data_IF_538936408873
#
_entry.id   IF_538936408873
#
_cell.length_a   1.000
_cell.length_b   1.000
_cell.length_c   1.000
_cell.angle_alpha   90.00
_cell.angle_beta   90.00
_cell.angle_gamma   90.00
#
_symmetry.space_group_name_H-M   'P 1'
#
loop_
_entity.id
_entity.type
_entity.pdbx_description
1 polymer ?
#
# COMPACT_ATOMS: atom_id res chain seq x y z
N UNK A 1 -7.32 31.42 23.57
CA UNK A 1 -7.95 30.36 22.84
C UNK A 1 -7.20 30.31 21.54
N UNK A 2 -6.65 29.76 21.20
CA UNK A 2 -5.85 28.93 20.00
C UNK A 2 -6.52 28.65 18.67
N UNK A 3 -6.34 29.58 17.50
CA UNK A 3 -6.77 28.65 16.29
C UNK A 3 -5.21 28.25 16.01
N UNK A 4 -4.92 26.93 15.97
CA UNK A 4 -3.86 26.19 15.48
C UNK A 4 -4.18 26.59 13.82
N UNK A 5 -3.51 26.96 13.37
CA UNK A 5 -3.06 27.64 12.37
C UNK A 5 -2.03 26.07 11.78
N UNK A 6 -2.47 25.17 10.96
CA UNK A 6 -1.30 24.36 10.26
C UNK A 6 -0.42 25.39 9.76
N UNK A 7 0.47 25.96 10.34
CA UNK A 7 1.66 26.99 9.32
C UNK A 7 3.10 25.73 9.32
N UNK A 8 2.84 25.10 8.40
CA UNK A 8 4.18 23.95 7.95
C UNK A 8 5.49 25.06 8.00
N UNK A 9 6.28 25.56 9.08
CA UNK A 9 7.36 26.15 8.75
C UNK A 9 8.83 25.11 8.26
N UNK A 10 9.13 25.97 7.07
CA UNK A 10 9.61 25.58 6.23
C UNK A 10 11.62 24.83 6.29
N UNK A 11 11.32 24.25 7.48
CA UNK A 11 13.20 23.55 7.90
C UNK A 11 13.62 22.70 6.82
N UNK A 12 14.61 22.94 6.28
CA UNK A 12 15.50 22.94 4.89
C UNK A 12 14.69 21.64 4.12
N UNK A 13 13.85 21.75 3.42
CA UNK A 13 12.97 20.98 2.99
C UNK A 13 13.79 19.99 1.68
N UNK A 14 13.84 18.65 1.40
CA UNK A 14 13.88 17.82 0.54
C UNK A 14 12.77 18.23 -0.63
N UNK A 15 12.97 19.48 -1.73
CA UNK A 15 11.64 19.89 -2.11
C UNK A 15 11.27 19.50 -2.78
N UNK A 16 9.82 18.91 -2.39
CA UNK A 16 8.59 18.00 -3.01
C UNK A 16 7.98 18.97 -4.03
N UNK A 17 8.58 19.95 -4.33
CA UNK A 17 8.01 20.90 -5.36
C UNK A 17 8.60 20.51 -6.55
N UNK A 18 9.31 19.90 -6.82
CA UNK A 18 9.60 19.65 -8.33
C UNK A 18 8.46 18.52 -9.24
N UNK A 19 7.65 18.27 -8.87
CA UNK A 19 6.85 17.60 -9.27
C UNK A 19 7.37 16.08 -9.77
N UNK A 20 8.47 15.63 -9.51
CA UNK A 20 9.80 14.52 -9.83
C UNK A 20 9.59 13.60 -8.57
N UNK A 21 8.44 13.93 -7.48
CA UNK A 21 8.27 12.82 -6.09
C UNK A 21 7.27 11.36 -7.21
N UNK A 22 8.29 10.35 -6.82
CA UNK A 22 7.66 8.98 -7.43
C UNK A 22 7.19 8.27 -6.26
N UNK A 23 6.13 7.81 -6.11
CA UNK A 23 5.65 7.42 -4.45
C UNK A 23 6.03 5.75 -5.50
N UNK A 24 6.58 5.04 -4.64
CA UNK A 24 7.19 3.65 -4.32
C UNK A 24 5.80 2.96 -4.15
N UNK A 25 5.54 1.61 -4.60
CA UNK A 25 4.06 0.58 -4.55
C UNK A 25 4.85 -0.52 -4.58
N UNK A 26 4.34 -1.40 -3.67
CA UNK A 26 4.55 -2.72 -3.22
C UNK A 26 4.10 -3.24 -5.09
N UNK A 27 5.04 -4.68 -5.43
CA UNK A 27 4.82 -5.21 -6.65
C UNK A 27 5.33 -4.19 -7.72
N UNK A 28 5.72 -2.88 -8.20
CA UNK A 28 5.84 -1.99 -8.98
C UNK A 28 7.19 -1.64 -8.89
N UNK A 29 8.22 -2.03 -10.45
CA UNK A 29 9.42 -2.22 -10.39
C UNK A 29 9.56 -0.95 -11.29
N UNK A 30 10.27 0.23 -10.77
CA UNK A 30 10.47 1.31 -10.99
C UNK A 30 11.79 1.22 -11.81
N UNK A 31 12.29 1.49 -13.21
CA UNK A 31 13.88 1.35 -13.50
C UNK A 31 13.80 3.00 -14.34
N UNK A 32 14.37 3.91 -13.46
CA UNK A 32 14.74 5.02 -14.19
C UNK A 32 16.19 5.29 -13.99
N UNK A 33 16.54 6.42 -15.19
CA UNK A 33 17.58 6.92 -15.60
C UNK A 33 17.91 8.31 -14.78
N UNK A 34 18.99 8.60 -13.66
CA UNK A 34 19.14 9.84 -13.64
C UNK A 34 20.39 10.08 -14.18
N UNK A 35 19.73 11.51 -15.16
CA UNK A 35 21.18 12.30 -15.68
C UNK A 35 21.82 12.85 -14.76
N UNK A 36 23.60 12.79 -15.15
CA UNK A 36 24.20 13.87 -14.64
C UNK A 36 24.05 14.76 -14.05
N UNK A 37 24.40 14.74 -12.59
CA UNK A 37 23.76 16.56 -11.89
C UNK A 37 22.15 16.28 -11.61
N UNK A 38 21.22 15.82 -12.05
CA UNK A 38 19.87 15.67 -11.62
C UNK A 38 20.07 14.61 -10.36
N UNK A 39 18.81 14.73 -9.93
CA UNK A 39 17.88 13.92 -8.78
C UNK A 39 16.43 13.32 -9.40
N UNK A 40 16.17 12.21 -8.13
CA UNK A 40 14.56 12.08 -8.41
C UNK A 40 14.65 11.51 -6.64
N UNK A 41 13.09 12.16 -6.70
CA UNK A 41 12.75 12.27 -4.98
C UNK A 41 11.70 10.62 -4.97
N UNK A 42 12.18 10.15 -4.38
CA UNK A 42 11.18 8.85 -4.01
C UNK A 42 10.35 8.90 -2.73
N UNK A 43 8.85 8.81 -2.50
CA UNK A 43 8.52 8.49 -1.54
C UNK A 43 7.68 6.93 -1.12
N UNK A 44 8.44 6.62 0.42
CA UNK A 44 8.11 5.33 0.53
C UNK A 44 8.74 4.55 1.04
N UNK A 45 8.31 3.35 1.69
CA UNK A 45 9.73 2.41 1.75
C UNK A 45 10.33 1.79 0.77
N UNK A 46 11.36 1.71 0.29
CA UNK A 46 11.88 0.95 -1.06
C UNK A 46 12.98 0.21 -1.00
N UNK A 47 13.24 -0.83 -1.29
CA UNK A 47 14.78 -1.42 -2.06
C UNK A 47 15.30 -1.17 -3.28
N UNK A 48 16.24 -0.56 -3.27
CA UNK A 48 17.42 0.08 -4.30
C UNK A 48 18.04 -0.51 -4.71
N UNK A 49 18.25 -0.65 -5.55
CA UNK A 49 19.75 -1.03 -6.91
C UNK A 49 20.28 -0.32 -7.86
N UNK A 50 21.09 0.37 -7.70
CA UNK A 50 21.74 0.86 -8.94
C UNK A 50 23.12 0.26 -9.46
N UNK A 51 23.23 0.65 -10.70
CA UNK A 51 24.03 0.62 -11.63
C UNK A 51 25.44 0.84 -11.40
N UNK A 52 26.03 2.16 -10.15
CA UNK A 52 26.82 2.50 -10.12
C UNK A 52 26.64 2.75 -8.50
N UNK A 53 27.57 2.82 -7.48
CA UNK A 53 27.86 3.75 -6.36
C UNK A 53 26.87 5.00 -6.32
N UNK A 54 26.00 5.25 -5.04
CA UNK A 54 25.06 6.89 -5.61
C UNK A 54 25.06 7.09 -3.76
N UNK A 55 24.82 7.93 -3.43
CA UNK A 55 24.56 8.79 -2.23
C UNK A 55 23.00 8.90 -2.32
N UNK A 56 22.50 8.57 -1.09
CA UNK A 56 21.21 9.01 -1.05
C UNK A 56 21.01 9.91 0.25
N UNK A 57 20.52 10.99 0.21
CA UNK A 57 19.43 11.82 1.19
C UNK A 57 18.69 11.39 1.37
N UNK A 58 17.77 11.28 3.01
CA UNK A 58 16.35 10.87 3.48
C UNK A 58 16.18 11.63 4.76
N UNK A 59 15.10 11.58 4.45
CA UNK A 59 14.58 12.24 5.69
C UNK A 59 13.11 11.21 6.23
N UNK A 60 12.84 11.28 7.38
CA UNK A 60 11.96 10.17 7.76
C UNK A 60 10.92 10.92 8.97
N UNK A 61 9.42 11.30 8.23
CA UNK A 61 8.98 11.67 9.74
C UNK A 61 8.00 10.58 10.16
N UNK A 62 8.46 10.95 11.61
CA UNK A 62 8.21 9.78 12.66
C UNK A 62 6.74 10.91 13.78
N UNK A 63 5.17 10.07 13.74
CA UNK A 63 4.37 11.01 14.37
C UNK A 63 4.25 12.59 14.02
N UNK A 64 4.54 12.72 12.89
CA UNK A 64 4.23 14.32 11.98
C UNK A 64 5.42 14.82 12.25
N UNK A 65 6.46 14.71 12.79
CA UNK A 65 7.34 15.31 13.32
C UNK A 65 8.54 15.31 12.72
N UNK A 66 9.25 15.68 11.73
CA UNK A 66 10.07 15.59 10.93
C UNK A 66 11.99 15.41 11.52
N UNK A 67 12.37 14.09 11.35
CA UNK A 67 14.05 14.53 11.39
C UNK A 67 14.78 15.10 10.59
N UNK A 68 15.75 15.29 11.23
CA UNK A 68 16.73 15.97 10.19
C UNK A 68 17.21 15.16 8.54
N UNK A 69 17.76 16.05 7.93
CA UNK A 69 18.19 15.19 6.68
C UNK A 69 18.95 14.33 6.97
N UNK A 70 19.26 13.15 6.79
CA UNK A 70 20.67 12.18 7.07
C UNK A 70 21.17 11.40 5.01
N UNK A 71 21.95 11.49 5.52
CA UNK A 71 22.99 10.61 4.06
C UNK A 71 23.41 9.64 4.16
N UNK A 72 23.19 8.98 3.15
CA UNK A 72 23.92 7.62 3.25
C UNK A 72 24.77 7.33 2.07
N UNK A 73 25.53 6.12 2.11
CA UNK A 73 26.15 5.31 0.77
C UNK A 73 25.18 4.46 0.56
N UNK A 74 25.04 4.41 -1.03
CA UNK A 74 25.12 2.84 -1.78
C UNK A 74 23.58 1.95 -0.32
N UNK A 75 22.84 2.85 -0.04
CA UNK A 75 21.82 1.81 0.77
C UNK A 75 21.09 0.74 0.21
N UNK A 76 20.77 -0.53 0.41
CA UNK A 76 19.79 -1.54 0.10
C UNK A 76 18.75 -1.17 0.50
N UNK A 77 18.12 -0.75 1.19
CA UNK A 77 16.76 -0.36 1.78
C UNK A 77 16.93 1.56 2.32
N UNK A 78 15.62 1.60 2.52
CA UNK A 78 15.84 3.31 2.92
C UNK A 78 14.11 3.27 3.38
N UNK A 79 13.67 2.67 4.14
CA UNK A 79 12.34 2.51 4.76
C UNK A 79 11.71 3.61 6.02
N UNK A 80 10.64 3.53 6.16
CA UNK A 80 9.84 3.80 7.09
C UNK A 80 8.40 3.22 7.91
N UNK A 81 8.50 3.04 9.30
CA UNK A 81 7.29 2.29 10.03
C UNK A 81 5.91 2.85 9.12
N UNK A 82 4.92 2.15 9.83
CA UNK A 82 3.86 2.20 8.56
C UNK A 82 2.82 4.16 9.42
N UNK A 83 3.45 4.44 10.34
CA UNK A 83 2.87 5.80 10.17
C UNK A 83 3.92 7.27 9.62
N UNK A 84 4.47 6.79 9.01
CA UNK A 84 5.84 7.44 8.50
C UNK A 84 5.51 7.96 7.27
N UNK A 85 6.35 9.16 6.67
CA UNK A 85 6.45 9.58 5.35
C UNK A 85 8.01 9.78 5.04
N UNK A 86 8.54 8.55 4.34
CA UNK A 86 9.99 8.97 3.60
C UNK A 86 9.91 9.40 2.36
N UNK A 87 10.59 10.37 2.54
CA UNK A 87 11.23 11.08 1.36
C UNK A 87 12.56 10.76 1.35
N UNK A 88 13.06 10.25 0.17
CA UNK A 88 14.23 10.05 -0.40
C UNK A 88 15.14 10.47 -1.66
N UNK A 89 15.70 11.24 -1.57
CA UNK A 89 16.60 11.84 -2.70
C UNK A 89 17.37 11.04 -3.14
N UNK A 90 17.60 10.30 -4.32
CA UNK A 90 18.80 9.77 -5.33
C UNK A 90 19.87 10.69 -5.96
N UNK A 91 20.99 11.28 -5.71
CA UNK A 91 21.12 12.24 -6.87
C UNK A 91 22.30 10.73 -7.40
N UNK A 92 22.30 11.82 -8.96
CA UNK A 92 24.04 10.46 -9.84
C UNK A 92 25.33 11.38 -9.71
N UNK A 93 25.15 12.32 -9.00
CA UNK A 93 26.70 12.93 -9.07
C UNK A 93 26.98 13.38 -10.49
N UNK A 94 28.17 13.65 -10.62
CA UNK A 94 28.95 13.78 -11.92
C UNK A 94 28.41 12.82 -13.31
N UNK A 95 27.69 11.43 -13.37
CA UNK A 95 27.56 10.74 -14.28
C UNK A 95 25.92 10.38 -13.94
N UNK A 96 25.88 9.72 -15.33
CA UNK A 96 24.33 9.14 -15.57
C UNK A 96 24.42 7.68 -14.58
N UNK A 97 23.19 7.76 -13.64
CA UNK A 97 22.86 6.84 -12.72
C UNK A 97 21.48 5.70 -13.25
N UNK A 98 21.56 4.47 -13.17
CA UNK A 98 20.44 3.69 -13.85
C UNK A 98 19.98 3.26 -11.83
N UNK A 99 19.01 3.41 -12.00
CA UNK A 99 18.48 3.14 -10.39
C UNK A 99 16.85 2.35 -10.70
N UNK A 100 17.03 1.04 -10.29
CA UNK A 100 15.78 0.11 -10.08
C UNK A 100 15.31 0.49 -8.32
N UNK A 101 14.17 0.52 -8.68
CA UNK A 101 13.71 0.07 -7.13
C UNK A 101 12.47 -0.46 -7.35
N UNK A 102 11.93 -0.75 -5.91
CA UNK A 102 10.46 -1.42 -5.44
C UNK A 102 9.96 -1.41 -4.11
N UNK A 103 8.51 -0.68 -4.02
CA UNK A 103 8.28 -0.52 -2.78
C UNK A 103 8.11 -2.03 -2.06
N UNK A 104 8.61 -1.99 -0.36
CA UNK A 104 8.55 -2.88 0.17
C UNK A 104 8.37 -2.24 1.67
N UNK A 105 8.18 -3.28 2.48
CA UNK A 105 7.68 -3.15 3.98
C UNK A 105 9.12 -3.32 5.14
N UNK A 106 9.04 -2.27 6.15
CA UNK A 106 10.52 -2.82 6.95
C UNK A 106 9.69 -3.39 8.46
N UNK A 107 10.44 -3.82 9.19
CA UNK A 107 9.81 -4.47 9.98
C UNK A 107 9.13 -3.32 11.09
N UNK A 108 8.29 -3.51 11.78
CA UNK A 108 7.59 -2.53 12.85
C UNK A 108 7.00 -3.41 14.16
N UNK A 109 6.95 -2.67 15.30
CA UNK A 109 6.35 -3.08 16.34
C UNK A 109 5.90 -2.36 16.97
N UNK A 110 4.55 -2.47 17.64
CA UNK A 110 4.06 -1.54 18.70
C UNK A 110 3.50 -2.48 19.76
N UNK A 111 2.49 -1.97 20.62
CA UNK A 111 2.38 -2.68 21.93
C UNK A 111 1.07 -4.01 21.36
N UNK A 112 0.98 -3.99 20.57
CA UNK A 112 -0.47 -5.14 20.00
C UNK A 112 0.48 -5.71 18.29
N UNK A 113 1.18 -5.85 18.05
CA UNK A 113 1.78 -6.36 16.41
C UNK A 113 3.03 -5.63 16.16
N UNK A 114 3.41 -7.01 15.89
CA UNK A 114 5.19 -7.06 15.43
C UNK A 114 5.20 -7.63 14.17
N UNK A 115 5.22 -6.44 12.82
CA UNK A 115 5.02 -6.51 11.57
C UNK A 115 6.32 -6.97 10.96
N UNK A 116 6.63 -8.02 10.41
CA UNK A 116 7.86 -8.63 9.54
C UNK A 116 7.87 -7.42 8.13
N UNK A 117 8.88 -6.93 7.51
CA UNK A 117 9.16 -6.95 5.88
C UNK A 117 10.16 -7.95 5.30
N UNK A 118 9.73 -8.57 4.51
CA UNK A 118 9.90 -9.73 3.90
C UNK A 118 10.36 -9.19 2.38
N UNK A 119 11.56 -9.46 1.73
CA UNK A 119 11.43 -9.44 0.13
C UNK A 119 12.45 -10.85 -0.16
N UNK A 120 12.06 -11.06 -1.72
CA UNK A 120 12.33 -12.03 -2.20
C UNK A 120 12.26 -12.30 -3.75
N UNK A 121 13.96 -13.08 -4.36
CA UNK A 121 13.77 -13.07 -5.76
C UNK A 121 14.02 -14.88 -6.14
N UNK A 122 13.80 -15.90 -4.92
CA UNK A 122 13.81 -16.93 -4.99
C UNK A 122 12.47 -17.71 -5.66
N UNK A 123 12.99 -18.54 -6.66
CA UNK A 123 12.42 -19.32 -7.36
C UNK A 123 11.34 -20.39 -6.64
N UNK A 124 11.77 -21.14 -5.78
CA UNK A 124 11.11 -21.83 -4.79
C UNK A 124 11.06 -21.33 -3.28
N UNK A 125 10.23 -21.41 -2.65
CA UNK A 125 10.37 -20.79 -1.23
C UNK A 125 9.22 -21.62 -0.41
N UNK A 126 9.78 -22.87 0.07
CA UNK A 126 8.56 -23.62 1.05
C UNK A 126 9.15 -22.97 2.66
N UNK A 127 8.47 -22.33 3.24
CA UNK A 127 8.54 -22.03 4.28
C UNK A 127 7.34 -22.19 5.30
N UNK A 128 7.03 -22.63 6.65
CA UNK A 128 6.43 -22.03 7.81
C UNK A 128 6.32 -20.65 8.05
N UNK A 129 5.55 -19.78 8.17
CA UNK A 129 5.09 -18.91 9.24
C UNK A 129 4.71 -19.09 10.23
N UNK A 130 4.83 -19.04 11.42
CA UNK A 130 4.21 -18.83 12.92
C UNK A 130 3.26 -17.79 12.77
N UNK A 131 1.98 -17.33 12.67
CA UNK A 131 1.08 -16.09 12.45
C UNK A 131 0.60 -16.27 14.46
N UNK A 132 1.10 -15.21 15.22
CA UNK A 132 -0.21 -15.08 16.53
C UNK A 132 -0.99 -13.75 16.15
N UNK A 133 -1.91 -13.79 16.75
CA UNK A 133 -2.53 -12.34 17.04
C UNK A 133 -1.20 -10.95 17.07
N UNK A 134 -0.61 -11.29 17.47
CA UNK A 134 0.36 -10.50 17.53
C UNK A 134 1.64 -10.11 16.48
N UNK A 135 1.65 -10.77 15.16
CA UNK A 135 2.53 -11.14 14.47
C UNK A 135 1.65 -10.70 12.87
N UNK A 136 2.31 -9.81 12.18
CA UNK A 136 2.03 -9.25 10.95
C UNK A 136 2.92 -10.01 10.06
N UNK A 137 3.13 -10.76 8.35
CA UNK A 137 3.99 -10.82 7.92
C UNK A 137 3.87 -10.16 6.22
N UNK A 138 4.67 -8.92 6.23
CA UNK A 138 4.46 -8.27 4.71
C UNK A 138 5.37 -9.05 3.94
N UNK A 139 5.34 -9.54 2.52
CA UNK A 139 6.27 -10.38 2.12
C UNK A 139 5.88 -10.06 0.11
N UNK A 140 7.64 -9.16 -0.63
CA UNK A 140 7.27 -8.73 -1.52
C UNK A 140 8.07 -9.46 -2.18
N UNK A 141 7.58 -10.32 -3.28
CA UNK A 141 8.62 -11.14 -4.50
C UNK A 141 8.66 -10.36 -5.60
N UNK A 142 9.64 -10.85 -6.16
CA UNK A 142 9.80 -10.53 -7.88
C UNK A 142 10.60 -11.65 -8.71
N UNK A 143 10.23 -12.25 -9.64
CA UNK A 143 10.62 -13.42 -10.28
C UNK A 143 10.16 -13.20 -11.53
N UNK A 144 11.66 -13.79 -12.54
CA UNK A 144 11.32 -13.63 -13.76
C UNK A 144 10.73 -14.74 -14.38
N UNK A 145 10.10 -15.61 -13.38
CA UNK A 145 8.96 -16.64 -13.60
C UNK A 145 7.83 -16.04 -13.04
N UNK A 146 6.61 -16.58 -13.43
CA UNK A 146 5.52 -16.38 -12.95
C UNK A 146 5.35 -17.08 -11.57
N UNK A 147 5.43 -17.13 -10.58
CA UNK A 147 4.79 -17.80 -8.92
C UNK A 147 3.41 -17.58 -8.89
N UNK A 148 2.91 -18.83 -7.60
CA UNK A 148 2.08 -19.24 -7.62
C UNK A 148 2.20 -18.61 -5.56
N UNK A 149 1.30 -18.03 -5.04
CA UNK A 149 1.31 -18.16 -3.56
C UNK A 149 0.60 -19.31 -3.20
N UNK A 150 0.33 -20.03 -1.95
CA UNK A 150 -0.53 -20.94 -1.42
C UNK A 150 -0.18 -20.57 -0.02
N UNK A 151 -1.75 -19.97 0.35
CA UNK A 151 -1.99 -20.19 1.92
C UNK A 151 -2.98 -21.04 2.24
N UNK A 152 -2.27 -22.41 3.10
CA UNK A 152 -3.01 -23.04 3.02
C UNK A 152 -3.38 -23.07 4.71
N UNK A 153 -3.33 -21.94 5.32
CA UNK A 153 -4.18 -21.45 6.68
C UNK A 153 -6.04 -21.44 6.71
N UNK A 154 -6.40 -22.36 7.61
CA UNK A 154 -7.89 -21.98 7.59
C UNK A 154 -7.98 -20.60 8.75
N UNK A 155 -7.45 -20.45 9.48
CA UNK A 155 -7.40 -19.50 10.57
C UNK A 155 -6.72 -17.86 10.78
N UNK A 156 -5.91 -17.54 9.20
CA UNK A 156 -5.81 -16.43 9.37
C UNK A 156 -5.79 -15.75 7.83
N UNK A 157 -5.78 -14.57 8.22
CA UNK A 157 -6.19 -13.71 6.86
C UNK A 157 -4.73 -13.11 6.52
N UNK A 158 -5.33 -13.64 5.08
CA UNK A 158 -4.05 -13.03 3.90
C UNK A 158 -5.13 -12.22 2.73
N UNK A 159 -3.84 -11.45 2.37
CA UNK A 159 -3.98 -10.15 1.11
C UNK A 159 -2.84 -10.74 0.31
N UNK A 160 -3.73 -10.66 -1.11
CA UNK A 160 -2.86 -11.66 -2.11
C UNK A 160 -2.65 -9.87 -3.16
N UNK A 161 -1.51 -9.82 -3.78
CA UNK A 161 -1.85 -8.82 -4.79
C UNK A 161 -1.00 -9.62 -5.92
N UNK A 162 -1.22 -9.59 -7.10
CA UNK A 162 -0.07 -10.04 -7.92
C UNK A 162 0.17 -9.09 -9.61
N UNK A 163 1.09 -8.50 -9.66
CA UNK A 163 0.97 -7.91 -10.92
C UNK A 163 0.22 -6.41 -11.17
N UNK A 164 0.19 -6.11 -9.70
CA UNK A 164 -0.75 -4.53 -9.53
C UNK A 164 -2.56 -5.13 -9.08
N UNK A 165 -2.77 -7.19 -9.67
CA UNK A 165 -4.36 -6.66 -9.28
C UNK A 165 -4.57 -7.42 -7.80
N UNK A 166 -5.39 -7.42 -7.11
CA UNK A 166 -5.52 -7.16 -5.81
C UNK A 166 -6.07 -8.56 -6.02
N UNK A 167 -6.40 -9.84 -5.18
CA UNK A 167 -6.76 -10.94 -4.87
C UNK A 167 -6.43 -12.31 -6.09
N UNK A 168 -5.30 -11.83 -6.78
CA UNK A 168 -4.52 -12.66 -7.68
C UNK A 168 -3.33 -12.80 -6.93
N UNK A 169 -2.79 -14.55 -7.08
CA UNK A 169 -2.12 -15.42 -6.58
C UNK A 169 -0.66 -15.72 -7.46
N UNK A 170 -1.64 -15.65 -9.05
CA UNK A 170 -0.11 -15.73 -9.67
C UNK A 170 0.48 -14.71 -10.16
N UNK A 171 1.73 -14.19 -10.35
CA UNK A 171 2.32 -13.21 -11.35
C UNK A 171 4.09 -13.10 -11.10
N UNK A 172 4.41 -12.58 -11.63
CA UNK A 172 6.21 -12.16 -11.90
C UNK A 172 6.43 -11.47 -10.26
N UNK A 173 5.38 -10.60 -9.76
CA UNK A 173 5.20 -9.43 -8.71
C UNK A 173 4.67 -9.79 -7.83
N UNK A 174 4.70 -10.61 -6.95
CA UNK A 174 3.78 -10.53 -5.45
C UNK A 174 3.93 -9.90 -4.13
N UNK A 175 2.85 -9.30 -4.07
CA UNK A 175 2.61 -9.21 -2.46
C UNK A 175 1.33 -10.25 -2.07
N UNK A 176 2.45 -10.43 -0.35
CA UNK A 176 1.19 -11.34 0.56
C UNK A 176 1.61 -10.40 1.48
N UNK A 177 0.30 -10.35 2.19
CA UNK A 177 0.22 -9.36 3.84
C UNK A 177 -0.62 -10.76 4.44
N UNK A 178 0.09 -11.27 5.80
CA UNK A 178 -0.65 -11.75 6.45
C UNK A 178 -0.75 -11.45 7.88
N UNK A 179 -2.15 -11.34 8.25
CA UNK A 179 -2.24 -10.33 9.71
C UNK A 179 -3.68 -11.52 10.02
N UNK A 180 -3.60 -11.18 11.73
CA UNK A 180 -4.97 -11.62 12.25
C UNK A 180 -5.33 -13.39 11.97
N UNK A 181 -5.27 -13.50 13.59
CA UNK A 181 -5.35 -15.12 13.56
C UNK A 181 -4.48 -15.86 14.63
N UNK A 182 -4.76 -16.91 15.17
CA UNK A 182 -3.62 -17.61 16.03
C UNK A 182 -3.66 -18.99 14.99
N UNK A 183 -2.18 -19.22 14.40
CA UNK A 183 -2.06 -20.15 13.27
C UNK A 183 -1.10 -20.38 12.78
N UNK A 184 -0.85 -21.16 11.63
CA UNK A 184 0.89 -21.59 11.19
C UNK A 184 0.15 -21.53 9.64
N UNK A 185 0.93 -20.25 9.02
CA UNK A 185 0.77 -19.64 7.56
C UNK A 185 1.69 -20.63 7.04
N UNK A 186 1.33 -21.33 6.23
CA UNK A 186 2.68 -22.04 5.35
C UNK A 186 2.43 -21.74 3.84
N UNK A 187 3.54 -21.07 3.72
CA UNK A 187 3.87 -20.13 2.53
C UNK A 187 4.69 -21.00 1.30
N UNK A 188 3.72 -21.37 0.47
CA UNK A 188 4.36 -22.39 -0.76
C UNK A 188 4.35 -21.25 -1.56
N UNK A 189 5.60 -21.30 -2.75
CA UNK A 189 5.67 -20.71 -3.40
C UNK A 189 5.93 -21.63 -4.47
N UNK A 190 5.58 -22.05 -5.84
CA UNK A 190 5.58 -22.96 -6.78
C UNK A 190 5.73 -22.26 -8.48
N UNK A 191 7.13 -22.76 -9.25
CA UNK A 191 7.03 -21.97 -10.19
C UNK A 191 5.87 -22.35 -10.97
N UNK A 192 5.14 -21.16 -11.79
CA UNK A 192 4.24 -21.41 -12.56
C UNK A 192 4.38 -20.95 -14.23
N UNK A 193 4.70 -22.34 -15.02
CA UNK A 193 5.05 -21.62 -16.54
C UNK A 193 7.05 -20.97 -16.68
N UNK A 194 6.91 -20.69 -17.80
CA UNK A 194 8.23 -20.33 -18.23
C UNK A 194 8.09 -18.73 -17.84
N UNK A 195 9.37 -18.44 -17.98
CA UNK A 195 9.83 -16.65 -17.51
C UNK A 195 9.07 -15.67 -18.50
N UNK A 196 8.61 -14.64 -18.02
CA UNK A 196 7.64 -13.78 -18.93
C UNK A 196 7.87 -12.86 -19.73
N UNK A 197 7.93 -13.12 -21.07
CA UNK A 197 8.31 -12.29 -22.34
C UNK A 197 8.85 -11.05 -21.65
N UNK A 198 10.22 -10.40 -22.09
CA UNK A 198 10.28 -8.97 -21.50
C UNK A 198 10.00 -8.40 -19.83
N UNK A 199 10.19 -9.62 -19.51
CA UNK A 199 10.42 -9.31 -17.90
C UNK A 199 11.50 -9.61 -17.00
N UNK A 200 12.66 -8.85 -16.65
CA UNK A 200 13.96 -9.04 -16.25
C UNK A 200 13.94 -8.70 -14.53
N UNK A 201 14.04 -9.08 -13.44
CA UNK A 201 14.62 -9.03 -12.35
C UNK A 201 15.62 -8.00 -12.21
N UNK A 202 15.75 -7.09 -11.96
CA UNK A 202 16.60 -6.08 -11.91
C UNK A 202 17.70 -6.58 -10.44
N UNK A 203 17.16 -6.66 -9.69
CA UNK A 203 17.34 -7.25 -8.06
C UNK A 203 18.67 -8.68 -7.96
N UNK A 204 18.41 -8.94 -9.21
CA UNK A 204 18.97 -10.47 -8.73
C UNK A 204 18.65 -12.02 -8.31
N UNK A 205 18.83 -12.69 -8.95
CA UNK A 205 18.10 -14.48 -8.07
C UNK A 205 18.97 -14.61 -6.79
N UNK A 206 17.16 -15.44 -6.45
CA UNK A 206 18.32 -16.42 -4.92
C UNK A 206 17.91 -15.43 -3.98
N UNK A 207 17.55 -14.07 -4.06
CA UNK A 207 17.76 -13.37 -3.04
C UNK A 207 16.39 -13.95 -1.69
N UNK A 208 16.63 -13.19 -0.49
CA UNK A 208 15.74 -13.98 0.76
C UNK A 208 16.13 -12.72 1.54
N UNK A 209 15.67 -11.57 2.03
CA UNK A 209 15.95 -10.86 3.10
C UNK A 209 15.08 -10.36 3.73
N UNK A 210 15.04 -9.71 5.19
CA UNK A 210 14.51 -9.64 6.26
C UNK A 210 14.76 -8.16 6.56
N UNK A 211 13.80 -7.01 6.49
CA UNK A 211 13.76 -5.50 6.79
C UNK A 211 14.33 -5.20 7.75
N UNK A 212 15.14 -4.87 8.90
CA UNK A 212 14.94 -3.81 9.63
C UNK A 212 13.98 -3.16 9.97
N UNK A 213 13.81 -2.64 11.12
CA UNK A 213 12.74 -1.51 11.43
C UNK A 213 12.75 0.02 10.50
N UNK A 214 12.12 0.98 10.68
CA UNK A 214 12.80 2.44 10.06
C UNK A 214 13.93 2.58 9.85
N UNK A 215 14.55 2.98 8.83
CA UNK A 215 15.97 3.08 8.92
C UNK A 215 16.47 3.48 7.46
N UNK A 216 17.50 3.52 7.18
CA UNK A 216 18.54 3.38 5.94
C UNK A 216 19.62 2.43 5.89
N UNK A 217 20.08 0.93 5.12
CA UNK A 217 20.67 -0.24 5.54
C UNK A 217 21.17 -0.17 4.50
N UNK A 218 22.62 -0.52 4.42
CA UNK A 218 23.44 -1.35 3.58
C UNK A 218 22.91 -2.75 3.54
N UNK A 219 23.60 -3.63 2.13
CA UNK A 219 23.46 -4.98 1.69
C UNK A 219 23.92 -5.90 3.18
N UNK A 220 25.59 -4.82 3.83
CA UNK A 220 25.82 -6.08 4.75
C UNK A 220 24.86 -5.99 6.61
N UNK A 221 24.57 -4.78 6.43
CA UNK A 221 23.27 -4.51 7.73
C UNK A 221 22.31 -5.36 7.15
N UNK A 222 21.57 -5.65 6.12
CA UNK A 222 20.38 -6.50 5.56
C UNK A 222 20.89 -7.86 5.92
N UNK A 223 22.25 -8.45 5.05
CA UNK A 223 22.27 -9.20 5.33
C UNK A 223 22.42 -10.19 6.92
N UNK A 224 22.92 -9.33 7.72
CA UNK A 224 23.19 -9.70 8.81
C UNK A 224 22.04 -9.51 9.88
N UNK A 225 21.00 -8.76 9.57
CA UNK A 225 19.78 -8.59 10.09
C UNK A 225 18.65 -9.65 9.53
N UNK A 226 19.02 -10.19 8.64
CA UNK A 226 18.09 -11.57 7.87
C UNK A 226 18.84 -12.54 8.61
N UNK A 227 20.40 -13.11 8.14
CA UNK A 227 20.57 -14.18 9.31
C UNK A 227 19.77 -14.03 10.79
N UNK A 228 19.77 -13.16 11.64
CA UNK A 228 19.82 -13.05 13.16
C UNK A 228 18.21 -13.02 13.23
N UNK A 229 16.95 -13.05 12.29
CA UNK A 229 16.10 -12.94 12.17
C UNK A 229 15.47 -14.22 11.35
N UNK A 230 16.04 -15.06 11.22
CA UNK A 230 15.37 -16.26 10.15
C UNK A 230 14.87 -17.74 10.49
N UNK A 231 14.76 -16.86 12.01
CA UNK A 231 14.29 -18.21 13.19
C UNK A 231 12.50 -17.62 13.43
N UNK A 232 12.23 -16.63 12.63
CA UNK A 232 10.66 -16.47 12.31
C UNK A 232 10.28 -17.40 11.22
N UNK A 233 11.28 -18.01 10.39
CA UNK A 233 10.71 -18.99 9.76
C UNK A 233 11.00 -20.38 10.07
N UNK A 234 10.20 -21.59 9.88
CA UNK A 234 10.40 -22.97 10.37
C UNK A 234 10.40 -23.32 8.75
N UNK A 235 11.57 -24.19 8.82
CA UNK A 235 11.68 -25.20 7.80
C UNK A 235 10.37 -26.42 7.70
N UNK A 236 9.68 -26.64 6.75
CA UNK A 236 8.59 -27.61 6.91
C UNK A 236 9.40 -28.92 6.67
N UNK A 237 10.78 -29.23 6.70
CA UNK A 237 11.10 -30.66 6.49
C UNK A 237 12.17 -30.68 7.31
N UNK A 238 11.78 -30.26 9.19
CA UNK A 238 12.66 -30.46 9.94
C UNK A 238 11.67 -31.45 11.03
N UNK A 239 10.79 -32.46 10.61
CA UNK A 239 10.42 -33.30 11.29
C UNK A 239 11.16 -34.30 12.46
N UNK A 240 12.33 -34.42 12.60
CA UNK A 240 13.30 -35.10 13.32
C UNK A 240 13.25 -33.76 14.70
N UNK A 241 12.92 -34.20 15.59
CA UNK A 241 13.55 -34.18 17.03
C UNK A 241 14.33 -33.28 17.24
N UNK A 242 14.68 -32.11 17.92
CA UNK A 242 15.80 -31.14 18.04
C UNK A 242 16.18 -31.63 19.64
N UNK A 243 17.27 -32.51 19.20
CA UNK A 243 18.05 -33.33 20.46
C UNK A 243 19.70 -32.72 20.34
N UNK A 244 19.98 -31.80 20.02
CA UNK A 244 20.85 -30.77 19.75
C UNK A 244 21.04 -29.36 19.90
N UNK A 245 21.71 -29.70 21.31
CA UNK A 245 21.58 -27.73 22.02
C UNK A 245 22.69 -27.02 21.84
N UNK A 246 22.81 -26.06 21.10
CA UNK A 246 23.22 -25.28 20.10
C UNK A 246 24.75 -24.80 21.27
N UNK A 247 25.56 -25.37 21.85
CA UNK A 247 26.48 -24.62 22.99
C UNK A 247 27.53 -23.53 22.45
N UNK A 248 27.06 -22.19 22.62
CA UNK A 248 27.78 -21.12 22.46
C UNK A 248 27.32 -19.81 22.90
N UNK A 249 27.40 -19.25 24.02
CA UNK A 249 27.00 -18.17 24.56
C UNK A 249 27.58 -17.19 24.49
N UNK A 250 27.21 -16.24 23.71
CA UNK A 250 28.20 -14.74 24.37
C UNK A 250 27.99 -14.14 25.59
N UNK A 251 29.15 -14.36 26.41
CA UNK A 251 29.44 -13.82 27.50
C UNK A 251 29.12 -12.15 27.41
N UNK A 252 27.96 -11.61 27.67
CA UNK A 252 27.99 -10.05 28.37
C UNK A 252 26.95 -9.31 28.08
N UNK A 253 25.95 -9.37 29.60
CA UNK A 253 25.02 -8.79 30.01
C UNK A 253 25.10 -7.63 31.03
N UNK A 254 24.73 -6.52 30.48
CA UNK A 254 24.71 -5.13 31.38
C UNK A 254 23.20 -5.68 32.12
N UNK A 255 24.17 -5.42 33.69
CA UNK A 255 22.84 -5.52 34.67
C UNK A 255 22.32 -3.92 34.94
N UNK A 256 20.88 -4.47 34.91
CA UNK A 256 20.09 -2.81 34.97
C UNK A 256 18.63 -2.66 35.33
N UNK A 257 18.78 -3.37 35.83
CA UNK A 257 16.89 -3.29 36.31
C UNK A 257 16.18 -1.78 36.49
N UNK A 258 14.99 -1.46 36.62
CA UNK A 258 14.16 -0.81 37.69
C UNK A 258 12.67 -1.00 37.62
N UNK A 259 12.30 -1.88 38.56
CA UNK A 259 11.14 -2.22 39.49
C UNK A 259 10.15 -1.26 39.59
N UNK A 260 8.61 -1.13 38.77
CA UNK A 260 7.91 -0.18 38.52
C UNK A 260 6.50 -0.34 38.16
N UNK A 261 5.96 -1.38 38.40
CA UNK A 261 4.26 -1.36 38.19
C UNK A 261 3.39 -0.77 38.25
N UNK A 262 2.53 -0.27 37.35
CA UNK A 262 1.07 -0.09 37.88
C UNK A 262 0.20 -0.99 37.17
N UNK A 263 -0.95 -1.33 38.53
CA UNK A 263 -1.78 -2.02 37.77
C UNK A 263 -3.05 -0.93 37.67
N UNK A 264 -3.98 -1.44 36.65
CA UNK A 264 -5.73 -0.82 36.33
C UNK A 264 -5.53 -0.50 34.97
N UNK A 265 -6.67 -1.50 34.89
CA UNK A 265 -7.89 -1.59 34.27
C UNK A 265 -8.15 -0.78 32.48
N UNK A 266 -9.10 -0.85 31.96
CA UNK A 266 -10.23 -2.19 31.69
C UNK A 266 -10.22 -2.47 30.81
N UNK A 267 -11.52 -3.88 30.61
CA UNK A 267 -12.50 -4.77 29.77
C UNK A 267 -12.26 -4.45 27.95
N UNK A 268 -12.04 -5.08 26.83
CA UNK A 268 -12.05 -4.76 26.07
C UNK A 268 -13.24 -4.84 25.48
N UNK A 269 -13.65 -4.07 24.13
CA UNK A 269 -14.52 -4.04 23.21
C UNK A 269 -14.01 -4.98 22.57
N UNK A 270 -15.11 -5.83 21.52
CA UNK A 270 -14.93 -6.89 20.34
C UNK A 270 -14.71 -6.35 19.10
N UNK A 271 -13.67 -7.07 18.73
CA UNK A 271 -13.53 -7.61 17.26
C UNK A 271 -13.94 -6.85 16.37
N UNK A 272 -13.00 -5.86 15.38
CA UNK A 272 -13.10 -5.37 13.91
C UNK A 272 -13.53 -6.32 13.10
N UNK A 273 -14.89 -6.30 12.57
CA UNK A 273 -15.43 -7.42 11.76
C UNK A 273 -14.73 -7.79 10.34
N UNK A 274 -14.42 -9.00 9.72
CA UNK A 274 -13.75 -8.84 8.19
C UNK A 274 -14.75 -7.72 7.77
N UNK A 275 -13.74 -7.20 6.49
CA UNK A 275 -14.52 -6.73 5.73
C UNK A 275 -14.85 -7.61 4.63
N UNK A 276 -16.27 -8.11 5.00
CA UNK A 276 -16.89 -8.58 3.73
C UNK A 276 -16.26 -8.53 2.28
N UNK A 277 -16.11 -9.42 1.55
CA UNK A 277 -15.56 -9.86 0.15
C UNK A 277 -16.61 -9.25 -0.73
N UNK A 278 -16.43 -8.47 -1.98
CA UNK A 278 -17.88 -8.30 -2.67
C UNK A 278 -18.20 -9.25 -3.26
N UNK A 279 -19.41 -9.31 -3.15
CA UNK A 279 -19.68 -10.43 -3.80
C UNK A 279 -20.09 -10.81 -4.87
N UNK A 280 -19.45 -11.54 -5.70
CA UNK A 280 -19.32 -11.79 -7.06
C UNK A 280 -20.34 -11.30 -8.30
N UNK A 281 -21.52 -12.18 -7.29
CA UNK A 281 -23.32 -12.14 -8.12
C UNK A 281 -24.01 -11.10 -7.15
N UNK A 282 -24.48 -9.78 -7.63
CA UNK A 282 -25.43 -8.79 -7.37
C UNK A 282 -26.56 -9.80 -6.83
N UNK A 283 -27.46 -8.71 -6.44
CA UNK A 283 -28.52 -9.66 -6.12
C UNK A 283 -29.85 -9.55 -7.30
N UNK A 284 -29.40 -9.25 -8.45
CA UNK A 284 -30.34 -9.39 -10.23
C UNK A 284 -28.97 -10.13 -10.72
N UNK A 285 -28.24 -11.10 -10.18
CA UNK A 285 -27.74 -11.79 -10.90
C UNK A 285 -26.27 -11.27 -11.87
N UNK A 286 -26.01 -10.10 -11.64
CA UNK A 286 -25.29 -9.24 -12.21
C UNK A 286 -23.80 -9.69 -12.22
N UNK A 287 -23.09 -10.42 -12.69
CA UNK A 287 -21.90 -10.49 -12.97
C UNK A 287 -20.78 -9.75 -12.51
N UNK A 288 -20.25 -9.15 -12.08
CA UNK A 288 -19.35 -7.89 -11.66
C UNK A 288 -17.65 -8.68 -11.51
N UNK A 289 -17.56 -9.13 -13.09
CA UNK A 289 -16.14 -9.74 -12.97
C UNK A 289 -14.73 -8.89 -12.93
N UNK A 290 -15.31 -7.16 -13.03
CA UNK A 290 -14.19 -6.04 -13.09
C UNK A 290 -14.41 -5.61 -12.29
N UNK A 291 -14.57 -5.42 -10.43
CA UNK A 291 -14.64 -4.03 -10.40
C UNK A 291 -13.51 -3.09 -10.04
N UNK A 292 -13.69 -1.70 -10.62
CA UNK A 292 -12.49 -1.01 -10.32
C UNK A 292 -12.53 -0.47 -8.80
N UNK A 293 -11.32 -0.76 -8.76
CA UNK A 293 -11.00 -0.16 -7.18
C UNK A 293 -9.69 0.80 -7.63
N UNK A 294 -9.61 2.07 -7.31
CA UNK A 294 -8.86 3.21 -6.76
C UNK A 294 -8.05 2.78 -5.70
N UNK A 295 -6.90 1.86 -5.48
CA UNK A 295 -5.96 1.96 -4.19
C UNK A 295 -5.61 3.03 -3.76
N UNK A 296 -6.72 4.02 -3.15
CA UNK A 296 -6.09 5.00 -2.77
C UNK A 296 -5.58 6.51 -3.67
N UNK A 297 -5.20 6.10 -4.84
CA UNK A 297 -4.44 6.69 -5.47
C UNK A 297 -5.87 7.85 -6.83
N UNK A 298 -5.83 8.98 -6.40
CA UNK A 298 -6.43 10.15 -6.71
C UNK A 298 -6.30 10.00 -8.34
N UNK A 299 -6.31 8.72 -9.50
CA UNK A 299 -6.16 8.44 -10.57
C UNK A 299 -7.48 8.68 -11.50
N UNK A 300 -7.86 9.67 -12.29
CA UNK A 300 -9.22 9.44 -13.13
C UNK A 300 -8.88 8.69 -14.20
N UNK A 301 -9.83 7.94 -14.97
CA UNK A 301 -10.00 6.73 -15.75
C UNK A 301 -11.23 7.06 -16.61
N UNK A 302 -10.83 6.90 -18.15
CA UNK A 302 -11.91 7.08 -19.34
C UNK A 302 -12.17 5.77 -19.19
N UNK A 303 -13.21 5.08 -18.91
CA UNK A 303 -13.70 3.65 -19.30
C UNK A 303 -14.67 3.55 -20.84
N UNK A 304 -14.16 2.90 -21.34
CA UNK A 304 -15.16 2.31 -22.59
C UNK A 304 -16.10 0.74 -21.96
N UNK A 305 -17.06 1.03 -22.29
CA UNK A 305 -18.06 0.37 -21.90
C UNK A 305 -18.70 -0.59 -23.23
N UNK A 306 -18.72 -1.36 -23.72
CA UNK A 306 -18.97 -2.00 -24.48
C UNK A 306 -20.47 -2.03 -24.78
N UNK A 307 -21.28 -1.93 -26.17
CA UNK A 307 -22.64 -2.80 -26.69
C UNK A 307 -22.86 -3.81 -25.36
N UNK A 308 -24.14 -3.76 -24.67
CA UNK A 308 -24.69 -4.82 -24.09
C UNK A 308 -24.17 -5.23 -22.77
N UNK A 309 -22.67 -4.60 -22.34
CA UNK A 309 -22.01 -4.64 -21.14
C UNK A 309 -21.77 -3.84 -19.89
N UNK A 310 -21.57 -3.70 -18.75
CA UNK A 310 -21.69 -3.31 -17.73
C UNK A 310 -20.34 -2.91 -17.05
N UNK A 311 -19.72 -1.59 -16.32
CA UNK A 311 -18.77 -1.76 -15.80
C UNK A 311 -19.41 -1.59 -14.09
N UNK A 312 -18.48 -2.09 -13.46
CA UNK A 312 -19.12 -2.18 -11.52
C UNK A 312 -17.72 -1.74 -11.27
N UNK A 313 -17.91 -0.78 -10.61
CA UNK A 313 -17.34 0.53 -9.32
C UNK A 313 -17.74 0.52 -8.48
N UNK A 314 -16.58 0.45 -7.40
CA UNK A 314 -16.73 0.37 -5.75
C UNK A 314 -15.99 1.54 -5.22
N UNK A 315 -16.90 2.50 -4.17
CA UNK A 315 -16.27 3.71 -3.46
C UNK A 315 -16.80 5.19 -4.14
N UNK A 316 -16.47 5.77 -3.88
CA UNK A 316 -17.38 7.50 -3.94
C UNK A 316 -15.91 7.98 -5.58
N UNK A 317 -16.78 8.59 -6.59
CA UNK A 317 -16.49 8.57 -7.74
C UNK A 317 -17.64 9.71 -8.18
N UNK A 318 -16.86 10.62 -8.95
CA UNK A 318 -17.89 11.63 -10.09
C UNK A 318 -17.47 11.08 -11.19
N UNK A 319 -18.35 11.30 -11.93
CA UNK A 319 -18.74 10.70 -13.32
C UNK A 319 -18.80 11.92 -14.41
N UNK A 320 -18.01 11.65 -15.37
CA UNK A 320 -18.49 12.39 -16.78
C UNK A 320 -18.94 11.85 -17.87
N UNK A 321 -19.53 12.15 -18.61
CA UNK A 321 -19.30 11.35 -20.19
C UNK A 321 -20.29 12.30 -20.92
N UNK A 322 -19.90 12.45 -22.31
CA UNK A 322 -20.72 12.83 -23.44
C UNK A 322 -21.95 12.15 -23.77
N UNK A 323 -21.60 10.54 -24.08
CA UNK A 323 -22.78 10.28 -23.78
C UNK A 323 -23.70 9.56 -22.66
N UNK A 324 -24.96 9.53 -23.14
CA UNK A 324 -25.90 8.92 -21.70
C UNK A 324 -25.38 7.75 -21.29
N UNK A 325 -25.68 7.35 -20.37
CA UNK A 325 -25.53 6.09 -19.68
C UNK A 325 -26.62 6.28 -18.26
N UNK A 326 -26.95 5.52 -17.58
CA UNK A 326 -27.72 4.52 -16.51
C UNK A 326 -26.70 4.24 -15.66
N UNK A 327 -26.69 4.50 -14.33
CA UNK A 327 -26.27 3.86 -12.87
C UNK A 327 -26.91 2.94 -12.31
N UNK A 328 -26.96 1.81 -12.13
CA UNK A 328 -28.12 1.34 -10.81
C UNK A 328 -26.60 1.09 -9.64
N UNK A 329 -27.42 1.91 -8.72
CA UNK A 329 -26.11 1.73 -7.10
C UNK A 329 -26.72 1.01 -5.94
N UNK A 330 -26.10 0.14 -6.13
CA UNK A 330 -26.34 -0.94 -5.36
C UNK A 330 -25.51 -0.46 -3.75
N UNK A 331 -26.34 -0.91 -2.47
CA UNK A 331 -25.67 -0.44 -0.89
C UNK A 331 -25.57 -1.68 -0.93
N UNK A 332 -23.91 -2.39 -0.91
CA UNK A 332 -23.81 -3.76 -0.27
C UNK A 332 -23.77 -4.05 1.54
N UNK A 333 -24.14 -2.87 2.16
CA UNK A 333 -24.42 -3.05 3.40
C UNK A 333 -25.51 -3.43 3.51
N UNK A 334 -26.45 -3.46 3.04
CA UNK A 334 -28.02 -3.84 2.41
C UNK A 334 -28.37 -4.14 1.15
N UNK A 335 -28.22 -5.44 1.06
CA UNK A 335 -28.28 -6.25 -0.13
C UNK A 335 -29.59 -6.55 -0.21
N UNK A 336 -30.24 -6.40 0.53
CA UNK A 336 -32.26 -6.72 0.15
C UNK A 336 -32.84 -5.36 -0.19
N UNK A 337 -32.02 -4.05 -0.39
CA UNK A 337 -32.81 -2.66 -0.91
C UNK A 337 -32.71 -3.18 -2.26
N UNK A 338 -33.30 -2.44 -2.96
CA UNK A 338 -33.67 -2.39 -4.40
C UNK A 338 -32.58 -0.86 -5.10
N UNK A 339 -31.51 -1.19 -6.30
CA UNK A 339 -30.76 -0.50 -6.44
C UNK A 339 -31.45 0.80 -6.50
N UNK A 340 -30.84 2.22 -6.75
CA UNK A 340 -31.32 3.49 -6.85
C UNK A 340 -31.05 3.56 -8.26
N UNK A 341 -31.77 3.63 -9.80
CA UNK A 341 -31.54 3.84 -10.63
C UNK A 341 -31.27 5.31 -11.15
N UNK A 342 -29.90 5.49 -11.43
CA UNK A 342 -29.97 7.17 -11.65
C UNK A 342 -29.54 7.60 -13.16
N UNK A 343 -30.07 8.19 -13.83
CA UNK A 343 -29.50 8.96 -15.31
C UNK A 343 -28.41 9.70 -15.10
N UNK A 344 -27.24 9.04 -15.83
CA UNK A 344 -26.10 10.29 -16.03
C UNK A 344 -25.39 11.19 -14.33
N UNK A 345 -25.66 10.29 -13.48
CA UNK A 345 -24.90 10.78 -12.28
C UNK A 345 -23.99 11.11 -12.50
N UNK A 346 -23.80 12.18 -11.66
CA UNK A 346 -22.73 13.35 -11.64
C UNK A 346 -21.59 13.03 -10.51
N UNK A 347 -22.31 12.05 -9.42
CA UNK A 347 -21.58 11.22 -8.47
C UNK A 347 -22.24 10.59 -7.73
N UNK A 348 -21.11 9.79 -7.02
CA UNK A 348 -21.85 8.40 -6.38
C UNK A 348 -21.20 8.35 -5.14
N UNK A 349 -21.63 8.05 -4.16
CA UNK A 349 -20.62 8.66 -3.05
C UNK A 349 -20.96 7.67 -1.93
N UNK A 350 -19.80 7.04 -0.70
CA UNK A 350 -20.08 5.96 -0.03
C UNK A 350 -19.09 4.72 -0.58
N UNK A 351 -18.54 4.20 0.28
CA UNK A 351 -17.70 3.07 -0.02
C UNK A 351 -18.19 1.76 0.56
N UNK A 352 -19.45 1.85 0.70
CA UNK A 352 -20.71 1.03 0.56
C UNK A 352 -21.42 0.56 -0.72
N UNK A 353 -21.30 1.59 -1.42
CA UNK A 353 -21.85 1.26 -2.36
C UNK A 353 -21.05 0.84 -4.20
N UNK A 354 -22.06 0.25 -4.74
CA UNK A 354 -21.07 -0.39 -6.31
C UNK A 354 -22.19 0.31 -7.13
N UNK A 355 -21.42 0.82 -7.83
CA UNK A 355 -22.41 1.40 -9.42
C UNK A 355 -22.12 0.21 -10.07
N UNK A 356 -23.54 0.03 -10.82
CA UNK A 356 -23.27 -1.28 -12.12
C UNK A 356 -23.66 0.15 -13.04
N UNK A 357 -22.49 0.65 -13.97
CA UNK A 357 -22.78 1.37 -15.37
C UNK A 357 -23.28 0.92 -16.42
N UNK A 358 -23.98 0.95 -17.30
CA UNK A 358 -24.66 0.76 -18.56
C UNK A 358 -24.88 1.79 -19.33
N UNK A 359 -24.57 2.09 -20.45
CA UNK A 359 -25.10 2.60 -21.93
C UNK A 359 -26.32 2.69 -21.97
N UNK A 360 -27.05 4.03 -21.93
CA UNK A 360 -28.72 3.82 -21.98
C UNK A 360 -28.94 3.64 -23.26
N UNK A 361 -28.01 3.58 -24.18
CA UNK A 361 -28.72 2.67 -25.70
C UNK A 361 -28.02 1.51 -25.58
N UNK A 362 -27.73 0.51 -25.62
CA UNK A 362 -27.73 -0.72 -25.48
C UNK A 362 -26.96 -1.39 -26.94
N UNK A 363 -27.40 -0.41 -27.77
CA UNK A 363 -26.48 -0.81 -29.10
C UNK A 363 -25.13 0.16 -29.68
N UNK A 364 -24.56 0.90 -28.43
CA UNK A 364 -23.58 1.51 -28.72
C UNK A 364 -22.79 1.19 -27.57
N UNK A 365 -21.60 1.44 -27.99
CA UNK A 365 -20.63 1.91 -27.27
C UNK A 365 -20.96 3.14 -26.00
N UNK A 366 -20.52 3.21 -25.04
CA UNK A 366 -20.08 4.33 -24.64
C UNK A 366 -18.86 4.99 -23.66
N UNK A 367 -18.42 6.18 -23.06
CA UNK A 367 -17.43 6.74 -22.70
C UNK A 367 -17.46 7.40 -21.54
N UNK A 368 -17.14 6.64 -20.31
CA UNK A 368 -17.39 7.41 -19.26
C UNK A 368 -16.37 7.49 -18.34
N UNK A 369 -15.68 8.80 -18.09
CA UNK A 369 -14.58 9.39 -17.53
C UNK A 369 -15.35 8.94 -15.61
N UNK A 370 -14.23 8.56 -14.95
CA UNK A 370 -14.62 8.43 -13.69
C UNK A 370 -12.98 9.12 -12.57
N UNK A 371 -13.40 9.81 -11.87
CA UNK A 371 -12.61 9.95 -10.92
C UNK A 371 -12.97 9.93 -9.88
N UNK A 372 -12.12 9.42 -8.99
CA UNK A 372 -12.22 8.91 -7.59
C UNK A 372 -12.39 10.42 -6.60
N UNK A 373 -12.81 10.28 -6.04
CA UNK A 373 -13.44 11.83 -4.58
C UNK A 373 -12.90 10.77 -3.35
N UNK A 374 -12.16 12.01 -2.31
CA UNK A 374 -12.45 11.60 -0.75
C UNK A 374 -14.32 11.26 -0.69
N UNK A 375 -14.11 9.98 -0.02
CA UNK A 375 -15.52 9.49 1.04
C UNK A 375 -15.67 10.95 1.60
N UNK A 376 -16.84 11.64 1.67
CA UNK A 376 -17.22 12.53 2.89
C UNK A 376 -18.28 11.68 3.51
N UNK A 377 -17.65 12.06 5.08
CA UNK A 377 -17.61 11.19 6.31
C UNK A 377 -18.44 12.55 7.45
N UNK A 378 -19.07 12.12 8.09
CA UNK A 378 -19.70 12.20 9.36
C UNK A 378 -20.16 11.63 10.37
N UNK A 379 -19.20 11.67 11.15
CA UNK A 379 -19.27 11.21 12.89
C UNK A 379 -19.60 12.05 13.65
N UNK A 380 -18.94 11.28 15.44
CA UNK A 380 -18.77 12.25 16.43
C UNK A 380 -17.84 13.20 16.51
N UNK A 381 -16.48 12.72 15.54
CA UNK A 381 -15.34 13.41 15.61
C UNK A 381 -15.76 14.19 14.40
N UNK A 382 -16.19 14.94 13.81
CA UNK A 382 -16.60 15.32 13.04
C UNK A 382 -17.30 15.28 11.31
N UNK A 383 -16.79 16.48 10.41
CA UNK A 383 -17.86 16.58 9.39
C UNK A 383 -16.59 16.49 8.35
N UNK A 384 -16.29 15.85 7.53
CA UNK A 384 -15.62 15.90 6.33
C UNK A 384 -16.08 15.69 5.00
N UNK A 385 -16.16 16.69 4.51
CA UNK A 385 -17.15 17.31 3.04
C UNK A 385 -15.75 17.29 1.70
N UNK A 386 -16.37 16.94 0.97
CA UNK A 386 -15.62 16.41 0.03
C UNK A 386 -15.98 17.34 -1.43
N UNK A 387 -14.99 17.98 -1.84
CA UNK A 387 -15.06 18.83 -2.91
C UNK A 387 -14.64 18.81 -4.44
N UNK A 388 -15.12 18.41 -5.36
CA UNK A 388 -14.76 18.59 -6.45
C UNK A 388 -14.69 19.60 -7.65
N UNK A 389 -13.54 19.79 -8.51
CA UNK A 389 -14.21 20.81 -8.91
C UNK A 389 -13.28 20.57 -10.75
N UNK A 390 -13.48 21.09 -11.13
CA UNK A 390 -12.87 21.23 -12.96
C UNK A 390 -12.37 22.51 -13.48
N UNK A 391 -12.27 23.13 -12.18
CA UNK A 391 -12.19 24.84 -12.78
C UNK A 391 -10.74 25.05 -12.60
N UNK A 392 -10.37 25.63 -13.06
CA UNK A 392 -8.81 26.25 -13.64
C UNK A 392 -8.35 27.06 -12.17
N UNK A 393 -9.94 28.00 -11.78
CA UNK A 393 -9.23 28.57 -10.84
C UNK A 393 -10.37 28.13 -9.83
N UNK A 394 -10.13 28.10 -8.34
CA UNK A 394 -11.49 28.10 -7.36
C UNK A 394 -10.84 29.58 -6.83
N UNK A 395 -11.90 30.48 -6.52
CA UNK A 395 -11.89 31.02 -5.61
C UNK A 395 -12.82 30.61 -4.03
N UNK A 396 -12.91 30.29 -3.44
CA UNK A 396 -13.39 29.97 -2.16
C UNK A 396 -13.24 30.26 -0.72
N UNK A 397 -14.16 31.33 0.01
CA UNK A 397 -14.35 31.53 0.94
C UNK A 397 -15.24 31.08 1.58
N UNK A 398 -14.99 29.99 2.73
CA UNK A 398 -15.69 29.50 3.57
C UNK A 398 -15.44 30.16 5.02
N UNK A 399 -16.60 30.29 5.86
CA UNK A 399 -16.36 30.77 7.20
C UNK A 399 -16.45 29.38 8.39
N UNK A 400 -15.00 28.84 8.59
CA UNK A 400 -15.14 27.89 9.42
C UNK A 400 -15.68 28.32 11.10
N UNK A 401 -16.97 28.15 11.03
CA UNK A 401 -17.19 28.22 12.83
C UNK A 401 -16.90 26.62 13.60
N UNK A 402 -16.06 27.03 14.93
CA UNK A 402 -16.26 25.58 15.28
C UNK A 402 -16.74 26.00 16.72
N UNK A 403 -17.64 24.98 16.74
CA UNK A 403 -18.82 25.35 17.57
C UNK A 403 -18.41 23.64 17.97
N UNK A 404 -18.29 23.85 19.34
CA UNK A 404 -18.13 22.50 20.58
C UNK A 404 -16.50 21.77 19.67
N UNK A 405 -16.71 20.72 20.43
CA UNK A 405 -15.21 19.35 20.32
C UNK A 405 -15.45 18.60 18.70
N UNK A 406 -16.12 19.26 17.33
CA UNK A 406 -16.57 18.58 16.60
C UNK A 406 -15.67 19.10 15.81
N UNK A 407 -14.95 18.37 14.89
CA UNK A 407 -13.98 19.02 13.66
C UNK A 407 -14.38 19.29 12.33
N UNK A 408 -14.71 20.37 11.85
CA UNK A 408 -14.81 20.44 10.34
C UNK A 408 -13.41 19.81 9.09
N UNK A 409 -13.57 19.05 8.51
CA UNK A 409 -12.57 19.04 7.48
C UNK A 409 -13.07 18.56 6.06
N UNK A 410 -11.99 19.84 5.06
CA UNK A 410 -12.77 19.59 3.46
C UNK A 410 -11.41 18.96 3.06
N UNK A 411 -11.84 18.09 1.81
CA UNK A 411 -10.98 17.41 0.59
C UNK A 411 -11.63 17.80 -0.63
N UNK A 412 -9.97 18.54 -1.00
CA UNK A 412 -10.78 19.21 -2.37
C UNK A 412 -10.32 18.21 -3.61
N UNK A 413 -10.93 17.54 -4.48
CA UNK A 413 -10.13 17.02 -5.74
C UNK A 413 -10.27 18.14 -6.78
N UNK A 414 -9.15 18.32 -7.62
CA UNK A 414 -9.52 19.22 -8.50
C UNK A 414 -8.68 18.61 -9.96
N UNK A 415 -9.77 18.00 -10.59
CA UNK A 415 -9.45 17.95 -12.24
C UNK A 415 -9.55 18.76 -13.21
N UNK A 416 -7.95 19.35 -13.91
CA UNK A 416 -7.80 19.95 -15.06
C UNK A 416 -7.87 19.20 -16.18
N UNK A 417 -8.14 19.37 -17.23
CA UNK A 417 -7.73 18.70 -18.69
C UNK A 417 -6.47 19.52 -18.87
N UNK A 418 -5.98 20.64 -18.44
CA UNK A 418 -4.50 20.98 -19.02
C UNK A 418 -3.78 20.13 -17.82
N UNK A 419 -2.74 19.65 -18.70
CA UNK A 419 -1.48 19.34 -17.97
C UNK A 419 -0.96 20.47 -17.09
N UNK A 420 -1.32 20.99 -16.43
CA UNK A 420 -0.76 22.51 -15.75
C UNK A 420 0.75 21.78 -15.07
N UNK A 421 1.87 22.38 -15.71
CA UNK A 421 2.96 21.71 -15.07
C UNK A 421 3.58 23.01 -13.91
#
# INVERSE_FOLDING_TARGET
MFAIFYFKSFSATLDDRSGKTTSAQPTTIYTITIPANDFICISGTVLIKADKDFTADYKITKSGFPTGVQTIQNPLVIGVNNDGNCLIKISSGNSELKVNFVGVFTAYKDSHVETFGVFSTKQNFDKNFTVSSSRMLCLVVVNENKLKITDSSKDVSSLTMADGRMYSDVGNRLYLTIYSGAGEAVIKREKVGEPTEGFTNPFGEDLFYIFPEAGAYTLEQIETYTTQHMNIFKDETSGGNPGGNPEGNPEGNPEGNPEGNPEGNPEGNPDGQPIPGIPTKLPDGIECNQVVRFGGVIESTLITIATGKNACISGSYVYASKEKFKASVYNISAPTEKPAEIENPFSIVGDDYISVIKCSDDTKECKVHIVPIVTPRSDKDGNLYSIFTTKNLLDMKETITIKNASSKSFALTVYSAKKNI
#
